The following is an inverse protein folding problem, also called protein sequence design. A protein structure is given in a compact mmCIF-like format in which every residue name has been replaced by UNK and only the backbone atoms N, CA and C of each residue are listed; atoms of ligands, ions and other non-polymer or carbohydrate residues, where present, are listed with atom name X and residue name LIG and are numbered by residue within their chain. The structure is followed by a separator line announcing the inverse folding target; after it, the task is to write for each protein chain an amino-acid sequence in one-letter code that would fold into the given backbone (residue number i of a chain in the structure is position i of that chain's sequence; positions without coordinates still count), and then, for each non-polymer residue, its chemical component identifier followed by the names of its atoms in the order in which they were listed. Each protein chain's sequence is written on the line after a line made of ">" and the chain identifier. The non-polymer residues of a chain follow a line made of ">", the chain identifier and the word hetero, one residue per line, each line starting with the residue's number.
data_IF_114178674556
#
_entry.id   IF_114178674556
#
_cell.length_a   1.000
_cell.length_b   1.000
_cell.length_c   1.000
_cell.angle_alpha   90.00
_cell.angle_beta   90.00
_cell.angle_gamma   90.00
#
_symmetry.space_group_name_H-M   'P 1'
#
loop_
_entity.id
_entity.type
_entity.pdbx_description
1 polymer ?
#
# COMPACT_ATOMS: atom_id res chain seq x y z
N UNK A 1 -0.97 -18.41 13.29
CA UNK A 1 -1.18 -17.38 13.30
C UNK A 1 -2.03 -16.60 12.60
N UNK A 2 -3.53 -16.47 12.71
CA UNK A 2 -4.49 -15.93 11.91
C UNK A 2 -3.82 -14.54 11.69
N UNK A 3 -4.15 -13.89 10.69
CA UNK A 3 -3.81 -12.54 10.47
C UNK A 3 -5.36 -11.36 9.94
N UNK A 4 -5.74 -10.63 10.27
CA UNK A 4 -7.15 -9.48 9.80
C UNK A 4 -5.74 -8.58 9.08
N UNK A 5 -5.98 -8.54 7.49
CA UNK A 5 -5.87 -7.49 6.75
C UNK A 5 -6.59 -6.69 6.31
N UNK A 6 -6.63 -5.47 6.40
CA UNK A 6 -7.93 -4.12 6.23
C UNK A 6 -6.99 -3.36 5.31
N UNK A 7 -8.32 -2.76 4.86
CA UNK A 7 -7.88 -1.05 3.63
C UNK A 7 -8.72 -0.53 3.91
N UNK A 8 -8.34 0.89 3.86
CA UNK A 8 -9.57 1.81 4.51
C UNK A 8 -9.71 2.82 3.02
N UNK A 9 -10.65 2.37 2.16
CA UNK A 9 -11.05 3.13 1.25
C UNK A 9 -11.59 4.50 1.00
N UNK A 10 -11.12 5.17 1.13
CA UNK A 10 -11.55 6.94 1.35
C UNK A 10 -11.46 7.83 -0.01
N UNK A 11 -12.00 8.83 -0.07
CA UNK A 11 -11.93 10.18 -0.96
C UNK A 11 -10.65 10.94 -0.51
N UNK A 12 -9.50 11.26 -0.95
CA UNK A 12 -9.02 11.83 0.10
C UNK A 12 -8.62 13.43 -0.31
N UNK A 13 -9.37 13.95 0.51
CA UNK A 13 -9.03 15.29 0.46
C UNK A 13 -7.53 16.19 -0.05
N UNK A 14 -7.91 16.55 -1.20
CA UNK A 14 -6.25 17.10 -1.62
C UNK A 14 -6.31 18.70 -1.01
N UNK A 15 -4.84 18.37 -0.63
CA UNK A 15 -4.47 20.22 0.57
C UNK A 15 -5.13 19.45 1.65
N UNK A 16 -5.76 18.96 2.16
CA UNK A 16 -6.10 19.22 3.43
C UNK A 16 -6.02 17.68 4.51
N UNK A 17 -4.62 18.22 5.10
CA UNK A 17 -4.13 17.52 5.80
C UNK A 17 -4.87 16.51 6.82
N UNK A 18 -5.63 17.94 7.95
CA UNK A 18 -6.04 17.80 8.80
C UNK A 18 -7.66 17.30 8.50
N UNK A 19 -8.24 17.35 7.77
CA UNK A 19 -9.52 16.47 7.61
C UNK A 19 -8.93 14.93 6.93
N UNK A 20 -8.14 14.52 6.38
CA UNK A 20 -7.81 13.32 5.90
C UNK A 20 -7.54 12.70 7.49
N UNK A 21 -6.38 13.64 8.42
CA UNK A 21 -5.87 12.89 9.16
C UNK A 21 -6.70 12.45 10.20
N UNK A 22 -8.29 13.42 10.19
CA UNK A 22 -9.09 13.25 11.38
C UNK A 22 -10.03 11.79 10.44
N UNK A 23 -9.89 12.04 9.43
CA UNK A 23 -10.85 10.69 8.55
C UNK A 23 -10.04 9.02 9.33
N UNK A 24 -8.97 9.02 9.12
CA UNK A 24 -8.11 7.83 9.28
C UNK A 24 -7.69 7.91 10.50
N UNK A 25 -7.73 7.98 11.81
CA UNK A 25 -7.81 8.29 12.96
C UNK A 25 -8.92 7.69 13.08
N UNK A 26 -9.90 7.81 12.68
CA UNK A 26 -11.52 7.74 13.10
C UNK A 26 -11.25 5.90 12.83
N UNK A 27 -10.92 6.12 11.38
CA UNK A 27 -11.13 4.67 10.69
C UNK A 27 -10.28 3.34 11.28
N UNK A 28 -9.16 4.06 11.43
CA UNK A 28 -7.89 2.53 12.33
C UNK A 28 -8.58 2.42 13.74
N UNK A 29 -9.08 3.45 14.60
CA UNK A 29 -10.17 2.76 15.65
C UNK A 29 -11.17 1.91 15.09
N UNK A 30 -12.21 1.99 14.11
CA UNK A 30 -13.53 1.24 13.81
C UNK A 30 -12.43 -0.22 13.59
N UNK A 31 -11.26 0.25 12.62
CA UNK A 31 -10.77 -1.21 11.84
C UNK A 31 -10.06 -2.20 13.16
N UNK A 32 -9.29 -1.28 14.37
CA UNK A 32 -8.66 -2.17 15.42
C UNK A 32 -10.07 -2.65 16.29
N UNK A 33 -11.40 -2.52 16.34
CA UNK A 33 -11.99 -2.89 17.00
C UNK A 33 -12.77 -4.52 16.16
N UNK A 34 -12.64 -4.40 14.81
CA UNK A 34 -12.81 -5.44 14.50
C UNK A 34 -11.73 -6.48 14.06
N UNK A 35 -10.76 -6.38 14.99
CA UNK A 35 -9.07 -7.35 15.23
C UNK A 35 -8.18 -7.19 14.06
N UNK A 36 -8.38 -6.16 13.29
CA UNK A 36 -7.48 -6.34 12.25
C UNK A 36 -6.07 -5.90 13.11
N UNK A 37 -4.92 -6.34 12.42
CA UNK A 37 -3.27 -6.54 12.83
C UNK A 37 -2.77 -5.86 11.36
N UNK A 38 -3.15 -5.73 10.27
CA UNK A 38 -2.23 -4.83 9.20
C UNK A 38 -3.53 -4.21 8.76
N UNK A 39 -3.18 -2.89 8.38
CA UNK A 39 -4.08 -1.79 7.83
C UNK A 39 -3.25 -0.91 6.10
N UNK A 40 -3.73 -1.15 5.12
CA UNK A 40 -3.04 -0.23 4.09
C UNK A 40 -4.04 1.14 3.90
N UNK A 41 -3.90 2.12 3.66
CA UNK A 41 -4.35 3.49 3.17
C UNK A 41 -3.89 3.51 1.65
N UNK A 42 -4.59 4.59 1.36
CA UNK A 42 -4.16 5.11 -0.14
C UNK A 42 -2.90 5.68 -0.27
N UNK A 43 -2.70 5.94 -1.68
CA UNK A 43 -1.09 6.52 -1.71
C UNK A 43 -1.46 7.79 -1.55
N UNK A 44 -0.65 8.53 -1.16
CA UNK A 44 -0.37 10.19 -0.39
C UNK A 44 -2.19 10.40 0.53
N UNK A 45 -2.14 9.63 1.40
CA UNK A 45 -3.42 9.72 2.18
C UNK A 45 -3.55 11.17 2.73
N UNK A 46 -2.57 11.87 3.15
CA UNK A 46 -2.73 12.68 4.22
C UNK A 46 -2.72 13.94 3.10
N UNK A 47 -2.47 14.16 1.87
CA UNK A 47 -2.11 15.13 1.16
C UNK A 47 -2.60 15.67 -0.25
N UNK A 48 -3.23 14.09 -0.67
CA UNK A 48 -3.41 13.46 -2.36
C UNK A 48 -2.26 14.27 -2.64
N UNK A 49 -2.17 14.33 -4.02
CA UNK A 49 -1.42 15.17 -5.03
C UNK A 49 -1.50 16.44 -5.55
N UNK A 50 -1.52 17.92 -3.96
CA UNK A 50 -1.64 18.82 -3.94
C UNK A 50 -0.19 19.83 -4.67
N UNK A 51 -0.07 19.35 -5.92
CA UNK A 51 1.13 19.59 -6.18
C UNK A 51 1.99 20.87 -5.66
N UNK A 52 0.91 21.87 -5.70
CA UNK A 52 1.32 23.33 -5.60
C UNK A 52 1.54 23.81 -3.97
N UNK A 53 1.25 23.19 -2.96
CA UNK A 53 1.13 23.32 -1.90
C UNK A 53 2.39 21.74 -1.25
N UNK A 54 2.78 21.15 -1.81
CA UNK A 54 3.01 19.43 -1.99
C UNK A 54 4.14 19.83 -0.89
N UNK A 55 5.45 20.66 -1.13
CA UNK A 55 6.65 20.71 -0.35
C UNK A 55 6.54 21.39 0.85
N UNK A 56 5.19 22.03 0.86
CA UNK A 56 5.00 22.81 2.35
C UNK A 56 4.28 21.59 3.21
N UNK A 57 3.12 21.07 2.53
CA UNK A 57 2.97 20.20 2.94
C UNK A 57 3.43 18.91 3.40
N UNK A 58 4.43 18.32 2.74
CA UNK A 58 5.71 17.60 3.59
C UNK A 58 6.42 17.78 4.67
N UNK A 59 6.60 19.30 5.05
CA UNK A 59 7.17 18.91 6.33
C UNK A 59 6.50 19.23 7.43
N UNK A 60 5.21 18.86 7.19
CA UNK A 60 4.36 18.22 8.40
C UNK A 60 4.75 16.56 8.63
N UNK A 61 4.97 15.90 7.60
CA UNK A 61 4.63 14.03 7.41
C UNK A 61 5.46 13.80 8.83
N UNK A 62 6.79 13.92 8.90
CA UNK A 62 7.38 13.59 10.42
C UNK A 62 6.56 13.75 11.65
N UNK A 63 5.47 14.75 11.84
CA UNK A 63 4.32 14.59 12.79
C UNK A 63 3.51 13.57 12.48
N UNK A 64 3.00 14.15 11.41
CA UNK A 64 1.60 12.63 11.03
C UNK A 64 2.29 10.98 11.38
N UNK A 65 3.65 11.05 10.71
CA UNK A 65 4.26 9.13 11.39
C UNK A 65 4.51 9.37 12.53
N UNK A 66 4.87 10.33 13.50
CA UNK A 66 4.72 10.33 14.97
C UNK A 66 3.31 9.73 15.42
N UNK A 67 2.15 10.20 14.68
CA UNK A 67 1.05 9.81 15.07
C UNK A 67 0.28 8.39 15.23
N UNK A 68 0.57 8.44 13.62
CA UNK A 68 0.74 6.52 13.14
C UNK A 68 1.42 5.70 14.22
N UNK A 69 2.73 6.15 14.51
CA UNK A 69 3.58 5.40 15.53
C UNK A 69 2.59 5.42 16.64
N UNK A 70 1.71 6.18 17.52
CA UNK A 70 0.83 6.20 18.74
C UNK A 70 0.04 5.35 18.77
N UNK A 71 -0.61 5.59 17.12
CA UNK A 71 -2.08 4.56 17.11
C UNK A 71 -1.57 2.98 16.76
N UNK A 72 -0.41 2.99 15.75
CA UNK A 72 -0.09 1.74 15.83
C UNK A 72 0.53 1.01 17.07
N UNK A 73 1.35 1.38 18.03
CA UNK A 73 1.08 1.26 18.98
C UNK A 73 -0.32 1.15 20.39
N UNK A 74 -0.51 1.90 20.15
CA UNK A 74 -2.21 1.53 20.63
C UNK A 74 -3.03 0.81 20.60
N UNK A 75 -2.98 0.58 18.80
CA UNK A 75 -4.34 0.06 18.54
C UNK A 75 -3.32 -1.60 18.15
N UNK A 76 -2.14 -1.93 18.05
CA UNK A 76 -1.24 -3.05 17.50
C UNK A 76 -1.52 -3.14 16.29
N UNK A 77 -1.37 -2.45 15.42
CA UNK A 77 -1.47 -2.28 13.83
C UNK A 77 -0.39 -2.18 13.12
N UNK A 78 -0.24 -2.89 12.34
CA UNK A 78 0.64 -2.83 11.29
C UNK A 78 -0.05 -1.54 10.09
N UNK A 79 0.60 -0.86 10.46
CA UNK A 79 0.26 0.81 9.14
C UNK A 79 0.74 0.65 7.99
N UNK A 80 0.54 0.67 7.04
CA UNK A 80 1.17 0.93 5.38
C UNK A 80 0.52 2.13 4.83
N UNK A 81 1.25 3.21 4.39
CA UNK A 81 0.47 4.39 3.64
C UNK A 81 1.49 5.22 3.23
N UNK A 82 1.26 5.54 2.03
CA UNK A 82 2.33 6.69 1.04
C UNK A 82 1.73 8.16 1.77
N UNK A 83 3.09 9.10 1.78
CA UNK A 83 2.68 10.35 2.22
C UNK A 83 3.75 10.99 1.95
N UNK A 84 3.81 12.53 1.56
CA UNK A 84 4.99 13.27 0.84
C UNK A 84 5.70 13.51 1.72
N UNK A 85 7.42 13.11 1.57
CA UNK A 85 8.86 13.33 2.37
C UNK A 85 9.48 14.14 1.46
N UNK A 86 10.16 15.28 2.29
CA UNK A 86 11.15 16.08 1.54
C UNK A 86 12.15 15.68 0.84
N UNK A 87 12.62 15.94 0.25
CA UNK A 87 14.00 15.83 -0.92
C UNK A 87 14.91 17.01 -0.71
N UNK A 88 15.97 17.09 -0.50
CA UNK A 88 17.04 17.86 -0.53
C UNK A 88 16.90 19.08 -1.66
N UNK A 89 16.68 18.69 -2.86
CA UNK A 89 16.36 19.52 -4.09
C UNK A 89 15.21 20.04 -4.18
N UNK A 90 14.70 20.45 -2.82
CA UNK A 90 13.18 21.09 -2.80
C UNK A 90 11.72 20.50 -3.40
N UNK A 91 12.17 19.23 -4.22
CA UNK A 91 11.00 17.96 -4.57
C UNK A 91 10.91 17.15 -3.10
N UNK A 92 9.71 16.32 -3.52
CA UNK A 92 9.79 15.67 -2.39
C UNK A 92 9.41 14.19 -2.97
N UNK A 93 9.73 13.11 -1.91
CA UNK A 93 9.46 11.88 -2.61
C UNK A 93 7.65 11.29 -2.08
N UNK A 94 7.59 10.40 -2.88
CA UNK A 94 6.04 9.50 -2.68
C UNK A 94 6.75 8.47 -1.94
N UNK A 95 6.44 8.54 -0.14
CA UNK A 95 6.91 7.76 0.81
C UNK A 95 6.01 6.60 1.06
N UNK A 96 6.13 5.43 1.33
CA UNK A 96 5.53 4.30 2.35
C UNK A 96 6.11 4.85 3.53
N UNK A 97 5.59 4.54 4.62
CA UNK A 97 6.49 4.42 6.18
C UNK A 97 5.47 3.03 6.46
N UNK A 98 6.37 2.31 6.81
CA UNK A 98 5.13 1.17 7.91
C UNK A 98 5.98 1.15 8.79
N UNK A 99 4.78 1.32 9.72
CA UNK A 99 4.67 1.40 11.39
C UNK A 99 4.03 0.93 11.50
N UNK A 100 4.64 -0.53 12.97
CA UNK A 100 4.32 -1.33 13.73
C UNK A 100 4.85 -1.26 14.92
N UNK A 101 3.81 -1.12 15.71
CA UNK A 101 4.53 -1.14 17.28
C UNK A 101 4.83 -0.17 17.92
N UNK A 102 4.20 0.75 17.27
CA UNK A 102 4.92 2.44 17.77
C UNK A 102 6.17 2.97 17.08
N UNK A 103 6.04 2.40 16.26
CA UNK A 103 7.40 2.83 15.80
C UNK A 103 7.96 2.82 13.68
N UNK A 104 8.63 3.12 13.14
CA UNK A 104 9.06 3.46 11.83
C UNK A 104 9.69 2.02 11.63
N UNK A 105 9.42 1.26 10.82
CA UNK A 105 10.30 -0.18 10.92
C UNK A 105 10.67 -0.31 9.40
N UNK A 106 10.42 0.71 8.56
CA UNK A 106 10.98 0.59 7.26
C UNK A 106 9.86 2.12 6.15
N UNK A 107 10.94 2.27 5.38
CA UNK A 107 10.54 3.38 4.91
C UNK A 107 10.94 2.65 2.70
N UNK A 108 9.71 3.31 2.28
CA UNK A 108 10.08 2.90 0.68
C UNK A 108 9.90 4.27 -0.19
N UNK A 109 10.66 4.77 -1.04
CA UNK A 109 10.42 5.73 -1.80
C UNK A 109 9.99 5.45 -3.16
N UNK A 110 8.93 5.56 -3.65
CA UNK A 110 8.23 5.13 -5.16
C UNK A 110 9.28 5.25 -5.92
N UNK A 111 9.44 3.48 -6.71
CA UNK A 111 10.64 3.74 -7.71
C UNK A 111 9.95 4.51 -9.11
N UNK A 112 9.22 3.81 -9.51
CA UNK A 112 8.53 4.20 -10.52
C UNK A 112 7.21 5.59 -10.79
N UNK A 113 7.86 6.55 -11.16
CA UNK A 113 6.94 7.72 -11.05
C UNK A 113 6.37 7.65 -12.46
N UNK A 114 4.45 8.15 -12.41
CA UNK A 114 3.97 7.94 -13.25
C UNK A 114 3.63 9.08 -14.05
N UNK A 115 5.12 9.31 -15.13
CA UNK A 115 5.21 10.38 -15.96
C UNK A 115 3.96 11.22 -16.61
N UNK A 116 2.74 10.47 -17.24
CA UNK A 116 1.79 11.28 -17.80
C UNK A 116 1.15 12.28 -16.73
N UNK A 117 0.66 11.78 -15.91
CA UNK A 117 0.42 13.20 -14.42
C UNK A 117 1.52 14.10 -14.05
N UNK A 118 2.34 14.06 -14.38
CA UNK A 118 3.73 14.62 -14.20
C UNK A 118 4.61 14.65 -12.54
N UNK A 119 3.98 13.08 -12.19
CA UNK A 119 4.92 13.18 -11.19
C UNK A 119 6.49 13.32 -11.18
N UNK A 120 6.97 12.96 -12.30
CA UNK A 120 8.17 12.97 -12.42
C UNK A 120 9.06 14.43 -12.55
N UNK A 121 8.02 15.46 -12.73
CA UNK A 121 8.34 16.91 -12.22
C UNK A 121 8.27 17.55 -11.02
N UNK A 122 7.65 16.65 -9.65
CA UNK A 122 7.06 17.17 -8.77
C UNK A 122 7.75 16.29 -7.61
N UNK A 123 8.17 15.10 -8.10
CA UNK A 123 8.82 14.12 -7.27
C UNK A 123 10.42 13.62 -7.61
N UNK A 124 10.72 13.37 -6.82
CA UNK A 124 12.29 12.42 -6.98
C UNK A 124 12.06 11.12 -6.60
N UNK A 125 12.07 10.17 -7.59
CA UNK A 125 12.49 8.79 -7.27
C UNK A 125 12.59 8.23 -6.17
N UNK A 126 12.59 7.10 -6.00
CA UNK A 126 13.50 6.04 -5.03
C UNK A 126 14.21 5.39 -6.02
N UNK A 127 15.38 4.43 -4.90
CA UNK A 127 16.91 4.29 -5.62
C UNK A 127 16.91 2.80 -5.08
N UNK A 128 15.83 1.94 -4.20
CA UNK A 128 15.86 0.87 -3.59
C UNK A 128 14.66 0.28 -3.41
N UNK A 129 14.38 -1.43 -3.72
CA UNK A 129 12.99 -1.80 -3.20
C UNK A 129 13.37 -2.04 -1.44
N UNK A 130 12.00 -2.01 -0.72
CA UNK A 130 12.03 -2.40 0.76
C UNK A 130 11.10 -3.64 1.10
N UNK A 131 11.66 -4.11 1.94
CA UNK A 131 10.81 -5.48 2.60
C UNK A 131 11.03 -4.93 3.97
N UNK A 132 9.93 -5.14 4.65
CA UNK A 132 9.08 -4.88 6.56
C UNK A 132 9.11 -6.17 7.07
N UNK A 133 10.23 -5.84 7.79
CA UNK A 133 9.90 -6.83 9.01
C UNK A 133 9.40 -6.58 10.02
N UNK A 134 8.13 -7.02 10.19
CA UNK A 134 6.82 -6.61 11.40
C UNK A 134 6.87 -7.71 12.04
N UNK A 135 5.83 -7.46 13.14
CA UNK A 135 5.44 -8.63 14.22
C UNK A 135 4.03 -9.06 13.45
N UNK A 136 3.44 -9.34 12.53
CA UNK A 136 3.29 -10.20 11.22
C UNK A 136 3.80 -10.74 10.60
N UNK A 137 4.93 -10.95 10.28
CA UNK A 137 6.01 -11.18 9.34
C UNK A 137 6.36 -10.25 8.36
N UNK A 138 7.05 -10.80 6.89
CA UNK A 138 7.65 -10.19 6.23
C UNK A 138 6.65 -9.67 5.57
N UNK A 139 7.04 -7.91 5.22
CA UNK A 139 5.34 -7.58 4.40
C UNK A 139 6.27 -6.46 3.34
N UNK A 140 6.27 -6.97 1.93
CA UNK A 140 6.23 -6.38 0.68
C UNK A 140 5.70 -5.12 0.71
N UNK A 141 6.32 -3.94 -0.19
CA UNK A 141 5.51 -2.74 -0.08
C UNK A 141 5.96 -2.10 -1.36
N UNK A 142 4.71 -1.58 -2.60
CA UNK A 142 4.83 -0.68 -3.48
C UNK A 142 3.78 0.01 -3.57
N UNK A 143 4.24 1.09 -4.85
CA UNK A 143 2.90 2.32 -4.64
C UNK A 143 2.80 2.41 -6.02
N UNK A 144 0.89 1.73 -5.89
CA UNK A 144 0.96 2.45 -7.54
C UNK A 144 0.77 1.64 -8.61
N UNK A 145 1.56 3.00 -9.81
CA UNK A 145 1.99 2.56 -10.73
C UNK A 145 3.75 1.50 -10.55
N UNK A 146 4.13 1.26 -9.44
CA UNK A 146 5.07 0.23 -9.46
C UNK A 146 4.04 -1.11 -9.69
N UNK A 147 3.03 -1.53 -9.33
CA UNK A 147 2.20 -2.71 -10.09
C UNK A 147 2.52 -3.20 -11.30
N UNK A 148 2.64 -1.93 -11.80
CA UNK A 148 3.21 -2.74 -13.34
C UNK A 148 4.54 -3.37 -13.51
N UNK A 149 5.21 -3.19 -12.87
CA UNK A 149 6.57 -3.75 -13.04
C UNK A 149 6.25 -5.29 -12.25
N UNK A 150 6.79 -6.44 -13.11
CA UNK A 150 6.48 -7.27 -12.01
C UNK A 150 7.83 -7.47 -11.38
N UNK A 151 8.75 -7.24 -11.98
CA UNK A 151 10.19 -7.36 -11.55
C UNK A 151 10.24 -6.84 -9.49
N UNK A 152 9.35 -5.76 -9.90
CA UNK A 152 9.45 -5.41 -7.84
C UNK A 152 9.01 -6.50 -7.27
N UNK A 153 7.28 -7.15 -7.34
CA UNK A 153 6.49 -7.68 -6.78
C UNK A 153 7.66 -9.79 -6.82
N UNK A 154 8.04 -9.36 -7.82
CA UNK A 154 9.07 -11.13 -7.69
C UNK A 154 9.75 -10.69 -6.94
N UNK A 155 11.30 -10.05 -6.71
CA UNK A 155 12.12 -9.48 -5.55
C UNK A 155 11.10 -9.35 -4.67
N UNK A 156 10.27 -8.80 -4.08
CA UNK A 156 9.77 -8.90 -2.85
C UNK A 156 9.66 -10.17 -2.05
N UNK A 157 9.14 -11.04 -3.15
CA UNK A 157 8.50 -12.70 -3.30
C UNK A 157 9.72 -13.40 -2.76
N UNK A 158 11.18 -13.54 -3.79
CA UNK A 158 11.67 -14.58 -3.19
C UNK A 158 12.97 -13.87 -2.25
N UNK A 159 12.41 -12.47 -1.87
CA UNK A 159 13.14 -11.76 -0.28
C UNK A 159 12.26 -12.99 0.81
N UNK A 160 10.98 -13.25 0.71
CA UNK A 160 10.36 -13.72 1.67
C UNK A 160 9.07 -13.24 1.91
N UNK A 161 8.36 -11.69 1.66
CA UNK A 161 7.15 -11.33 1.98
C UNK A 161 6.55 -12.53 1.30
N UNK A 162 5.50 -12.13 2.13
CA UNK A 162 3.72 -12.89 2.64
C UNK A 162 2.78 -12.74 2.11
N UNK A 163 2.80 -11.11 1.70
CA UNK A 163 1.70 -10.06 1.72
C UNK A 163 2.89 -8.90 0.86
N UNK A 164 2.22 -8.68 -0.23
CA UNK A 164 2.53 -7.64 -0.86
C UNK A 164 1.12 -6.07 -0.75
N UNK A 165 1.90 -4.96 0.12
CA UNK A 165 0.96 -3.88 0.21
C UNK A 165 0.66 -3.16 -0.81
N UNK A 166 -0.56 -2.37 -1.50
CA UNK A 166 -0.42 -1.55 -2.56
C UNK A 166 -0.94 -0.67 -2.22
N UNK A 167 -0.66 0.54 -1.24
CA UNK A 167 -1.02 2.15 -1.54
C UNK A 167 -1.59 2.49 -3.12
N UNK A 168 -2.68 3.07 -3.25
CA UNK A 168 -3.03 3.62 -5.05
C UNK A 168 -3.49 4.90 -4.86
N UNK A 169 -3.63 5.98 -5.81
CA UNK A 169 -4.26 6.66 -6.45
C UNK A 169 -4.56 6.22 -7.86
N UNK A 170 -4.91 5.19 -8.20
CA UNK A 170 -5.43 4.53 -9.61
C UNK A 170 -6.92 5.31 -9.91
N UNK A 171 -6.40 6.20 -10.94
CA UNK A 171 -7.52 6.59 -11.87
C UNK A 171 -8.33 5.79 -12.81
N UNK A 172 -9.79 5.84 -12.96
CA UNK A 172 -10.37 5.75 -14.05
C UNK A 172 -10.02 5.81 -15.75
N UNK A 173 -9.68 5.31 -16.56
CA UNK A 173 -10.20 4.19 -17.26
C UNK A 173 -9.71 3.03 -16.51
N UNK A 174 -9.04 2.88 -16.24
CA UNK A 174 -7.73 1.72 -16.21
C UNK A 174 -8.38 1.00 -14.77
N UNK A 175 -9.30 0.46 -14.30
CA UNK A 175 -9.75 -1.01 -13.86
C UNK A 175 -9.55 -2.10 -13.99
N UNK A 176 -9.72 -2.55 -15.18
CA UNK A 176 -9.38 -4.02 -15.39
C UNK A 176 -7.74 -4.06 -15.39
N UNK A 177 -6.94 -2.99 -15.81
CA UNK A 177 -5.50 -2.94 -15.49
C UNK A 177 -4.90 -3.55 -14.03
N UNK A 178 -6.01 -2.57 -12.86
CA UNK A 178 -6.06 -2.92 -11.36
C UNK A 178 -6.13 -4.01 -11.08
N UNK A 179 -7.63 -4.53 -11.54
CA UNK A 179 -7.64 -5.87 -11.05
C UNK A 179 -7.14 -7.39 -11.41
N UNK A 180 -6.50 -6.71 -12.54
CA UNK A 180 -5.82 -7.96 -13.73
C UNK A 180 -4.50 -8.02 -12.98
N UNK A 181 -3.85 -7.31 -12.98
CA UNK A 181 -2.28 -6.66 -12.42
C UNK A 181 -2.04 -7.46 -10.71
N UNK A 182 -3.31 -6.92 -10.21
CA UNK A 182 -3.00 -7.27 -8.39
C UNK A 182 -3.12 -8.67 -8.22
N UNK A 183 -4.68 -9.26 -8.94
CA UNK A 183 -4.31 -10.96 -9.08
C UNK A 183 -3.11 -11.59 -9.74
N UNK A 184 -2.49 -10.88 -10.92
CA UNK A 184 -1.30 -11.76 -11.32
C UNK A 184 -0.18 -11.43 -9.95
N UNK A 185 -0.41 -9.97 -9.82
CA UNK A 185 1.27 -10.12 -8.36
C UNK A 185 0.93 -11.43 -7.52
N UNK A 186 -0.53 -11.60 -7.04
CA UNK A 186 -0.49 -12.60 -6.01
C UNK A 186 -0.53 -14.07 -6.46
N UNK A 187 -0.99 -14.68 -8.11
CA UNK A 187 -0.80 -15.48 -8.48
C UNK A 187 0.32 -16.07 -8.78
N UNK A 188 1.58 -15.43 -9.43
CA UNK A 188 2.88 -15.63 -9.74
C UNK A 188 3.70 -15.29 -8.55
N UNK A 189 3.32 -15.11 -7.98
CA UNK A 189 4.34 -14.66 -6.46
C UNK A 189 3.79 -15.77 -5.45
N UNK A 190 2.76 -16.47 -5.38
CA UNK A 190 2.11 -17.52 -4.56
C UNK A 190 2.10 -16.66 -3.08
N UNK A 191 1.29 -15.45 -2.76
CA UNK A 191 1.34 -14.45 -1.75
C UNK A 191 -0.13 -13.44 -1.83
N UNK A 192 0.01 -13.15 -0.66
CA UNK A 192 -1.55 -12.44 -0.11
C UNK A 192 -1.17 -10.92 -0.89
N UNK A 193 -1.98 -10.07 -1.28
CA UNK A 193 -2.04 -8.15 -2.20
C UNK A 193 -2.66 -8.18 -1.13
N UNK A 194 -2.34 -6.82 -0.94
CA UNK A 194 -3.47 -6.08 0.33
C UNK A 194 -3.72 -4.71 -0.34
N UNK A 195 -4.65 -4.09 -1.21
CA UNK A 195 -4.56 -3.25 -1.88
C UNK A 195 -5.38 -2.00 -1.12
N UNK A 196 -5.01 -0.90 -1.49
CA UNK A 196 -6.11 0.47 -1.05
C UNK A 196 -5.98 1.78 -2.06
N UNK A 197 -7.13 1.48 -2.66
CA UNK A 197 -7.08 2.89 -3.61
C UNK A 197 -7.73 3.91 -3.08
N UNK A 198 -7.85 5.47 -3.59
CA UNK A 198 -8.74 6.12 -3.58
C UNK A 198 -9.85 6.04 -4.15
N UNK A 199 -11.28 6.55 -3.73
CA UNK A 199 -12.41 6.47 -4.59
C UNK A 199 -12.68 8.04 -4.62
N UNK A 200 -14.13 8.20 -5.24
CA UNK A 200 -14.36 9.39 -5.42
C UNK A 200 -13.74 10.20 -6.51
N UNK A 201 -14.43 11.48 -6.63
CA UNK A 201 -13.84 13.11 -7.13
C UNK A 201 -12.65 13.27 -6.55
N UNK A 202 -11.21 13.45 -7.20
CA UNK A 202 -10.50 14.02 -6.42
C UNK A 202 -9.79 15.22 -7.28
N UNK A 203 -9.46 16.03 -7.23
CA UNK A 203 -9.32 17.54 -8.26
C UNK A 203 -10.31 17.12 -9.60
N UNK A 204 -9.68 17.08 -10.56
CA UNK A 204 -10.36 16.65 -12.28
C UNK A 204 -10.60 15.16 -12.04
N UNK A 205 -9.65 14.36 -11.11
CA UNK A 205 -9.73 12.85 -11.83
C UNK A 205 -10.52 12.07 -10.92
N UNK A 206 -11.46 11.20 -11.12
CA UNK A 206 -12.20 9.96 -10.80
C UNK A 206 -11.56 9.00 -10.66
N UNK A 207 -11.44 8.28 -9.52
CA UNK A 207 -11.16 7.09 -8.81
C UNK A 207 -12.08 6.37 -8.49
N UNK A 208 -11.65 5.44 -8.79
CA UNK A 208 -12.82 4.07 -9.09
C UNK A 208 -12.80 3.17 -7.83
N UNK A 209 -12.11 3.41 -6.63
CA UNK A 209 -11.33 3.09 -5.49
C UNK A 209 -11.41 1.05 -5.94
N UNK A 210 -12.36 -0.29 -5.49
CA UNK A 210 -11.74 -0.86 -5.69
C UNK A 210 -10.66 -1.92 -5.09
N UNK A 211 -10.38 -1.18 -3.64
CA UNK A 211 -9.48 -1.77 -2.63
C UNK A 211 -9.77 -3.79 -2.70
N UNK A 212 -9.04 -4.04 -2.27
CA UNK A 212 -8.93 -5.76 -2.63
C UNK A 212 -7.92 -6.37 -1.79
N UNK A 213 -8.38 -7.61 -1.22
CA UNK A 213 -7.75 -8.46 -0.62
C UNK A 213 -7.70 -9.72 -1.74
N UNK A 214 -6.66 -9.84 -2.02
CA UNK A 214 -6.67 -11.42 -2.63
C UNK A 214 -5.52 -12.63 -2.11
N UNK A 215 -6.19 -13.73 -1.94
CA UNK A 215 -5.35 -14.84 -1.75
C UNK A 215 -3.98 -15.05 -2.94
N UNK A 216 -3.28 -15.84 -2.24
CA UNK A 216 -2.04 -16.78 -3.23
C UNK A 216 -2.42 -17.50 -4.75
N UNK A 217 -3.80 -17.91 -4.87
CA UNK A 217 -4.52 -18.30 -5.63
C UNK A 217 -4.85 -17.16 -6.40
N UNK A 218 -4.77 -16.02 -6.27
CA UNK A 218 -5.54 -14.68 -7.16
C UNK A 218 -6.82 -14.66 -6.94
N UNK A 219 -7.25 -15.44 -5.74
CA UNK A 219 -9.41 -15.34 -5.34
C UNK A 219 -9.27 -13.99 -4.90
N UNK A 220 -9.85 -12.90 -5.01
CA UNK A 220 -10.47 -11.93 -4.31
C UNK A 220 -11.45 -12.45 -3.20
N UNK A 221 -10.86 -12.20 -1.95
CA UNK A 221 -11.58 -12.69 -0.84
C UNK A 221 -11.99 -11.44 -0.25
N UNK A 222 -12.12 -10.24 -0.41
CA UNK A 222 -12.67 -8.86 -0.21
C UNK A 222 -12.68 -7.97 -1.12
N UNK A 223 -13.62 -6.96 -1.41
CA UNK A 223 -13.71 -5.83 -3.41
C UNK A 223 -14.54 -5.02 -2.38
N UNK A 224 -13.71 -3.61 -2.54
CA UNK A 224 -14.50 -2.30 -1.43
C UNK A 224 -15.41 -2.43 -2.54
N UNK A 225 -15.23 -2.42 -4.07
CA UNK A 225 -16.44 -1.45 -5.41
C UNK A 225 -16.05 -0.10 -4.92
N UNK A 226 -16.55 0.83 -5.20
CA UNK A 226 -16.65 2.13 -5.62
C UNK A 226 -16.81 3.20 -4.18
N UNK A 227 -17.45 2.40 -3.25
CA UNK A 227 -17.59 3.64 -2.10
C UNK A 227 -16.90 3.70 -1.45
N UNK A 228 -16.90 4.63 -0.43
CA UNK A 228 -16.16 5.04 0.72
C UNK A 228 -16.48 4.23 1.81
N UNK A 229 -15.41 2.93 2.08
CA UNK A 229 -15.70 1.95 3.01
C UNK A 229 -14.17 1.46 3.43
N UNK A 230 -14.42 0.59 4.52
CA UNK A 230 -13.22 -0.39 5.28
C UNK A 230 -13.71 -1.31 4.44
N UNK A 231 -12.58 -2.40 4.46
CA UNK A 231 -12.74 -3.79 3.92
C UNK A 231 -11.77 -4.81 5.23
N UNK A 232 -11.89 -5.82 5.03
CA UNK A 232 -10.90 -6.65 5.54
C UNK A 232 -11.04 -8.09 5.61
N UNK A 233 -10.03 -9.09 5.59
CA UNK A 233 -9.99 -10.47 5.26
C UNK A 233 -9.04 -10.89 5.92
N UNK A 234 -9.41 -12.21 5.80
CA UNK A 234 -8.14 -13.54 6.94
C UNK A 234 -7.47 -13.50 6.23
N UNK A 235 -6.01 -13.63 6.41
CA UNK A 235 -4.63 -14.13 6.08
C UNK A 235 -4.21 -15.16 6.55
N UNK A 236 -4.34 -16.42 6.00
CA UNK A 236 -4.36 -17.52 6.45
C UNK A 236 -2.42 -18.13 6.00
N UNK A 237 -1.47 -17.80 7.02
CA UNK A 237 -0.04 -18.39 6.58
C UNK A 237 0.26 -20.02 5.89
N UNK A 238 -0.45 -20.75 6.80
CA UNK A 238 -0.35 -21.99 6.84
C UNK A 238 -1.15 -22.61 5.23
N UNK A 239 -2.40 -22.13 4.78
CA UNK A 239 -2.60 -22.21 3.56
C UNK A 239 -1.71 -21.78 2.42
N UNK A 240 -0.88 -20.66 2.47
CA UNK A 240 -0.38 -20.18 1.60
C UNK A 240 0.67 -21.19 1.09
N UNK A 241 1.69 -21.57 2.71
CA UNK A 241 2.52 -22.31 2.59
C UNK A 241 2.42 -23.48 2.15
N UNK A 242 1.37 -24.84 1.95
CA UNK A 242 0.62 -25.17 1.82
C UNK A 242 0.27 -25.17 -0.32
N UNK A 243 -0.01 -24.20 0.21
CA UNK A 243 -0.14 -23.84 -1.64
C UNK A 243 1.46 -23.81 -2.19
N UNK A 244 2.50 -23.31 -1.59
CA UNK A 244 3.50 -22.94 -2.51
C UNK A 244 4.49 -24.42 -2.23
N UNK A 245 3.89 -25.54 -1.48
CA UNK A 245 4.44 -26.72 -1.36
C UNK A 245 4.07 -27.71 -2.57
N UNK A 246 2.71 -27.66 -3.01
CA UNK A 246 1.81 -27.93 -4.08
C UNK A 246 2.53 -27.81 -5.14
N UNK A 247 2.77 -26.01 -5.37
CA UNK A 247 3.11 -25.60 -6.85
C UNK A 247 4.54 -25.28 -6.78
N UNK A 248 5.79 -25.51 -6.74
CA UNK A 248 7.04 -25.49 -6.51
C UNK A 248 7.84 -24.12 -7.21
N UNK A 249 6.79 -23.13 -7.60
CA UNK A 249 7.21 -22.37 -9.09
C UNK A 249 8.17 -21.69 -8.51
N UNK A 250 9.18 -21.35 -7.17
CA UNK A 250 9.71 -20.66 -6.53
C UNK A 250 11.17 -21.72 -7.14
N UNK A 251 11.07 -22.80 -6.66
CA UNK A 251 12.43 -24.00 -6.77
C UNK A 251 12.54 -24.54 -8.28
N UNK A 252 11.47 -24.25 -9.14
CA UNK A 252 11.38 -23.92 -10.99
C UNK A 252 12.14 -23.40 -11.62
N UNK A 253 12.01 -22.21 -11.20
CA UNK A 253 12.83 -20.87 -11.74
C UNK A 253 14.04 -21.16 -11.90
N UNK A 254 14.67 -20.83 -13.52
CA UNK A 254 15.94 -21.20 -14.19
C UNK A 254 16.65 -19.47 -14.14
N UNK A 255 17.10 -18.74 -13.27
CA UNK A 255 17.51 -17.53 -12.62
C UNK A 255 18.99 -17.52 -13.61
N UNK A 256 19.44 -18.77 -14.12
CA UNK A 256 20.92 -18.42 -14.95
C UNK A 256 20.39 -18.24 -16.02
N UNK A 257 18.70 -18.43 -16.48
CA UNK A 257 18.41 -18.10 -18.00
C UNK A 257 17.69 -16.40 -18.23
N UNK A 258 17.58 -15.89 -17.11
CA UNK A 258 16.55 -14.34 -16.97
C UNK A 258 17.37 -13.90 -16.21
#
# INVERSE_FOLDING_TARGET
>A
MTIIAAAIQFTVHQGNLDANLCYVRAALQRIAEQGANLVVLPEMWSTGFAYKTLAELAQRTEAVVAELCELSAQYKLVIVGSQPEPADDGRVFNTIHVVDNGQVVARYRKLHLFSLLGEDKAFKGGDSWCLAETTIGKVGVIICYDLRFPELSRRLALEGARVICVPAQWPKPRQEHWRTLLRARAIENQLYVVSCNACGQIGKLDFFGMSMVIDPKGEVLTDAGEAVCEISATLDWQAMEAWRAQIPCFGDRRPELY
#
